data_IF_813168033941
#
_entry.id   IF_813168033941
#
_cell.length_a   1.000
_cell.length_b   1.000
_cell.length_c   1.000
_cell.angle_alpha   90.00
_cell.angle_beta   90.00
_cell.angle_gamma   90.00
#
_symmetry.space_group_name_H-M   'P 1'
#
loop_
_entity.id
_entity.type
_entity.pdbx_description
1 polymer ?
#
# COMPACT_ATOMS: atom_id res chain seq x y z
N UNK A 1 31.81 -24.67 2.54
CA UNK A 1 32.37 -22.94 2.72
C UNK A 1 31.42 -22.22 2.15
N UNK A 2 30.14 -22.05 2.19
CA UNK A 2 29.14 -21.35 2.21
C UNK A 2 30.29 -19.78 1.67
N UNK A 3 30.02 -19.08 0.88
CA UNK A 3 30.74 -17.87 0.13
C UNK A 3 29.24 -16.99 0.57
N UNK A 4 30.28 -16.29 1.91
CA UNK A 4 29.04 -14.77 1.95
C UNK A 4 29.72 -14.03 0.68
N UNK A 5 29.60 -14.19 -0.27
CA UNK A 5 29.71 -13.12 -1.53
C UNK A 5 28.51 -12.93 -1.48
N UNK A 6 28.11 -11.71 -0.81
CA UNK A 6 26.69 -11.02 -1.75
C UNK A 6 26.71 -9.81 -2.92
N UNK A 7 27.31 -10.60 -3.23
CA UNK A 7 27.13 -10.17 -4.95
C UNK A 7 25.76 -10.38 -5.25
N UNK A 8 24.60 -9.40 -4.88
CA UNK A 8 23.21 -9.33 -5.12
C UNK A 8 23.06 -8.27 -6.14
N UNK A 9 23.66 -7.98 -7.39
CA UNK A 9 23.52 -7.31 -8.40
C UNK A 9 21.46 -7.33 -8.30
N UNK A 10 21.22 -5.92 -8.59
CA UNK A 10 19.67 -5.46 -8.63
C UNK A 10 19.73 -6.44 -10.05
N UNK A 11 18.94 -7.05 -10.62
CA UNK A 11 18.34 -7.61 -11.44
C UNK A 11 17.53 -6.29 -12.30
N UNK A 12 17.72 -6.60 -13.52
CA UNK A 12 17.23 -5.44 -14.25
C UNK A 12 15.45 -5.64 -14.19
N UNK A 13 14.72 -6.23 -14.05
CA UNK A 13 13.58 -6.31 -13.64
C UNK A 13 13.53 -5.38 -12.41
N UNK A 14 14.00 -5.99 -11.38
CA UNK A 14 14.26 -5.43 -9.61
C UNK A 14 14.60 -3.37 -9.94
N UNK A 15 15.25 -3.53 -10.40
CA UNK A 15 16.00 -1.99 -10.71
C UNK A 15 14.46 -1.11 -11.32
N UNK A 16 14.18 -1.62 -12.28
CA UNK A 16 13.11 -1.33 -13.14
C UNK A 16 11.95 -1.07 -12.14
N UNK A 17 11.28 -2.02 -11.41
CA UNK A 17 10.78 -1.43 -10.10
C UNK A 17 10.72 -1.47 -8.87
N UNK A 18 12.03 -1.00 -8.70
CA UNK A 18 12.38 0.40 -7.84
C UNK A 18 12.23 1.68 -8.00
N UNK A 19 12.47 1.73 -9.77
CA UNK A 19 12.78 3.43 -10.27
C UNK A 19 11.13 3.69 -10.29
N UNK A 20 10.32 2.42 -10.74
CA UNK A 20 8.97 3.04 -11.01
C UNK A 20 8.37 3.47 -9.28
N UNK A 21 8.77 2.42 -8.14
CA UNK A 21 8.18 2.98 -7.11
C UNK A 21 8.86 4.17 -6.76
N UNK A 22 9.85 4.09 -6.55
CA UNK A 22 10.58 5.17 -6.25
C UNK A 22 10.00 7.04 -7.14
N UNK A 23 9.58 6.84 -8.17
CA UNK A 23 9.01 7.40 -8.59
C UNK A 23 7.40 7.91 -8.88
N UNK A 24 6.95 6.74 -7.99
CA UNK A 24 5.28 6.70 -7.15
C UNK A 24 5.28 7.39 -6.29
N UNK A 25 6.46 7.35 -5.09
CA UNK A 25 6.57 7.89 -3.90
C UNK A 25 6.56 9.52 -3.92
N UNK A 26 7.83 9.85 -5.34
CA UNK A 26 7.88 11.33 -5.08
C UNK A 26 7.06 11.82 -5.49
N UNK A 27 5.68 11.20 -6.60
CA UNK A 27 4.52 12.06 -6.63
C UNK A 27 3.47 11.98 -5.90
N UNK A 28 3.61 11.20 -4.65
CA UNK A 28 2.85 10.81 -3.89
C UNK A 28 3.41 12.32 -2.22
N UNK A 29 4.56 11.99 -2.49
CA UNK A 29 5.19 13.10 -1.71
C UNK A 29 4.95 14.49 -2.05
N UNK A 30 4.52 14.63 -3.21
CA UNK A 30 4.84 15.94 -3.65
C UNK A 30 3.34 16.60 -3.13
N UNK A 31 2.03 15.31 -3.48
CA UNK A 31 0.98 15.54 -3.39
C UNK A 31 0.66 16.12 -1.92
N UNK A 32 1.74 16.16 -1.03
CA UNK A 32 0.99 16.06 0.11
C UNK A 32 0.94 14.37 1.16
N UNK A 33 1.96 13.45 0.72
CA UNK A 33 0.94 12.24 1.00
C UNK A 33 2.17 11.95 2.22
N UNK A 34 1.02 11.34 3.51
CA UNK A 34 2.09 10.41 4.46
C UNK A 34 2.27 9.32 4.40
N UNK A 35 3.50 8.73 4.60
CA UNK A 35 4.09 6.95 4.41
C UNK A 35 3.64 6.36 5.72
N UNK A 36 3.22 5.33 6.02
CA UNK A 36 2.98 4.11 7.15
C UNK A 36 3.39 3.14 6.90
N UNK A 37 4.60 3.02 7.90
CA UNK A 37 5.52 2.13 7.94
C UNK A 37 5.03 0.27 8.71
N UNK A 38 4.76 -0.66 8.07
CA UNK A 38 4.54 -1.61 9.14
C UNK A 38 5.49 -2.92 8.32
N UNK A 39 6.05 -3.90 9.67
CA UNK A 39 6.81 -4.70 9.38
C UNK A 39 6.11 -6.13 10.86
N UNK A 40 5.10 -6.47 10.57
CA UNK A 40 4.40 -7.36 11.66
C UNK A 40 5.67 -8.58 11.89
N UNK A 41 6.53 -8.76 13.14
CA UNK A 41 7.45 -9.49 13.79
C UNK A 41 9.01 -9.17 13.15
N UNK A 42 8.77 -7.71 12.68
CA UNK A 42 10.13 -7.69 12.05
C UNK A 42 9.92 -5.40 12.04
N UNK A 43 9.46 -5.47 13.28
CA UNK A 43 8.99 -4.04 13.87
C UNK A 43 10.58 -2.98 13.81
N UNK A 44 11.64 -3.24 13.69
CA UNK A 44 12.64 -2.17 13.15
C UNK A 44 12.86 -1.88 11.88
N UNK A 45 12.24 -2.80 11.05
CA UNK A 45 12.41 -2.50 9.82
C UNK A 45 10.85 -1.22 9.61
N UNK A 46 10.00 -1.51 10.31
CA UNK A 46 9.22 -0.70 9.81
C UNK A 46 9.45 0.99 10.76
N UNK A 47 10.25 1.43 11.71
CA UNK A 47 10.84 2.03 12.71
C UNK A 47 12.04 2.30 11.64
N UNK A 48 12.78 2.00 11.24
CA UNK A 48 14.06 2.57 10.07
C UNK A 48 13.36 3.09 8.90
N UNK A 49 12.66 2.85 8.18
CA UNK A 49 11.52 3.44 7.26
C UNK A 49 11.79 4.82 7.32
N UNK A 50 10.43 4.77 8.80
CA UNK A 50 9.75 5.92 9.35
C UNK A 50 11.31 7.19 9.52
N UNK A 51 12.24 6.86 10.29
CA UNK A 51 13.32 7.39 10.36
C UNK A 51 14.33 7.72 9.10
N UNK A 52 14.39 7.24 8.32
CA UNK A 52 14.89 7.31 6.78
C UNK A 52 14.12 8.62 6.36
N UNK A 53 13.29 8.16 6.19
CA UNK A 53 12.31 9.26 5.30
C UNK A 53 11.96 10.66 6.03
N UNK A 54 11.85 10.74 7.28
CA UNK A 54 11.73 11.96 8.23
C UNK A 54 12.99 12.55 8.83
N UNK A 55 14.01 11.98 8.96
CA UNK A 55 15.44 12.23 9.02
C UNK A 55 16.49 12.11 8.25
N UNK A 56 16.39 12.88 6.92
CA UNK A 56 17.31 12.45 5.53
C UNK A 56 18.78 12.47 6.06
N UNK A 57 19.89 11.62 6.10
CA UNK A 57 21.11 11.19 6.02
C UNK A 57 21.84 12.48 5.34
N UNK A 58 21.64 12.71 4.18
CA UNK A 58 22.56 13.95 3.11
C UNK A 58 21.51 15.41 3.70
N UNK A 59 22.60 15.89 4.31
CA UNK A 59 22.09 17.75 4.32
C UNK A 59 21.50 18.35 3.42
N UNK A 60 20.25 18.74 4.25
CA UNK A 60 19.71 19.81 3.06
C UNK A 60 19.02 19.10 2.64
N UNK A 61 18.38 17.48 2.52
CA UNK A 61 17.20 16.99 1.89
C UNK A 61 16.02 17.70 2.71
N UNK A 62 14.84 17.55 1.63
CA UNK A 62 13.50 17.50 2.75
C UNK A 62 13.67 16.54 3.30
N UNK A 63 12.82 16.41 4.41
CA UNK A 63 11.74 15.42 5.54
C UNK A 63 11.12 15.13 4.62
N UNK A 64 10.29 13.75 4.59
CA UNK A 64 9.53 13.58 3.94
C UNK A 64 8.10 12.58 5.19
N UNK A 65 7.31 13.06 5.30
CA UNK A 65 6.07 12.80 6.18
C UNK A 65 6.30 10.83 6.24
N UNK A 66 6.61 10.06 7.35
CA UNK A 66 6.87 8.81 7.43
C UNK A 66 6.13 8.54 9.07
N UNK A 67 5.82 7.40 9.00
CA UNK A 67 5.31 7.10 10.65
C UNK A 67 5.07 5.63 10.72
N UNK A 68 5.90 4.71 11.66
CA UNK A 68 6.42 3.34 12.07
C UNK A 68 5.10 2.73 12.58
N UNK A 69 3.99 2.31 11.86
CA UNK A 69 2.54 1.70 12.75
C UNK A 69 3.31 0.50 13.22
N UNK A 70 3.28 0.12 14.62
CA UNK A 70 3.87 -1.23 15.54
C UNK A 70 2.76 -1.46 16.21
N UNK A 71 2.84 -2.54 17.04
CA UNK A 71 1.89 -3.17 18.01
C UNK A 71 1.04 -4.05 17.46
N UNK A 72 0.72 -5.19 17.81
CA UNK A 72 0.04 -6.40 17.40
C UNK A 72 -1.04 -6.48 16.39
N UNK A 73 -2.19 -5.11 16.22
CA UNK A 73 -3.16 -4.49 15.54
C UNK A 73 -2.76 -4.11 14.12
N UNK A 74 -1.85 -3.98 13.35
CA UNK A 74 -1.46 -3.56 12.19
C UNK A 74 -2.34 -3.23 11.10
N UNK A 75 -3.50 -3.62 11.25
CA UNK A 75 -4.77 -3.56 10.27
C UNK A 75 -5.69 -2.50 10.31
N UNK A 76 -5.85 -2.31 11.85
CA UNK A 76 -6.55 -1.43 12.59
C UNK A 76 -5.74 0.51 12.62
N UNK A 77 -4.75 -0.20 12.80
CA UNK A 77 -3.57 1.18 13.20
C UNK A 77 -3.91 1.76 11.59
N UNK A 78 -3.61 0.98 10.74
CA UNK A 78 -3.41 1.51 9.27
C UNK A 78 -4.92 2.25 9.16
N UNK A 79 -5.97 1.33 9.27
CA UNK A 79 -7.57 1.69 8.68
C UNK A 79 -7.57 3.07 9.70
N UNK A 80 -7.02 3.27 10.84
CA UNK A 80 -7.46 4.46 11.63
C UNK A 80 -6.72 5.87 10.95
N UNK A 81 -5.39 5.59 10.92
CA UNK A 81 -4.14 6.33 10.18
C UNK A 81 -4.17 6.87 8.96
N UNK A 82 -4.73 6.00 8.01
CA UNK A 82 -4.62 6.35 6.63
C UNK A 82 -5.27 7.53 5.98
N UNK A 83 -4.79 8.67 5.26
CA UNK A 83 -6.37 8.79 4.33
C UNK A 83 -6.03 8.59 2.71
N UNK A 84 -6.85 9.07 1.99
CA UNK A 84 -7.00 8.90 0.68
C UNK A 84 -5.89 9.50 0.10
N UNK A 85 -4.80 8.88 -0.54
CA UNK A 85 -3.54 9.85 -1.20
C UNK A 85 -2.39 9.47 -0.58
N UNK A 86 -2.41 9.14 1.00
CA UNK A 86 -1.16 8.36 1.47
C UNK A 86 -0.70 6.93 1.19
N UNK A 87 0.26 6.62 1.60
CA UNK A 87 1.24 5.59 1.02
C UNK A 87 1.25 4.45 2.14
N UNK A 88 1.39 3.11 2.16
CA UNK A 88 1.16 2.17 3.01
C UNK A 88 2.38 1.44 2.72
N UNK A 89 3.29 1.19 3.20
CA UNK A 89 4.80 0.07 3.34
C UNK A 89 4.73 -0.63 3.77
N UNK A 90 5.03 -1.85 3.21
CA UNK A 90 5.18 -3.41 4.66
C UNK A 90 6.33 -4.05 3.66
N UNK A 91 6.86 -4.32 5.30
CA UNK A 91 8.14 -5.26 5.22
C UNK A 91 7.72 -7.13 5.66
N UNK A 92 7.47 -7.67 4.82
CA UNK A 92 6.78 -9.37 5.36
C UNK A 92 7.06 -10.12 4.18
N UNK A 93 6.84 -11.44 4.56
CA UNK A 93 6.77 -12.56 3.72
C UNK A 93 5.49 -12.33 3.24
N UNK A 94 5.10 -13.03 1.61
CA UNK A 94 3.79 -13.06 1.46
C UNK A 94 2.61 -13.79 1.95
N UNK A 95 3.04 -14.56 2.99
CA UNK A 95 1.85 -15.45 3.72
C UNK A 95 1.55 -14.52 5.03
N UNK A 96 2.11 -13.39 5.18
CA UNK A 96 1.50 -12.64 6.54
C UNK A 96 0.19 -12.22 6.29
N UNK A 97 -0.79 -12.29 7.29
CA UNK A 97 -2.37 -12.42 7.27
C UNK A 97 -2.49 -10.55 6.88
N UNK A 98 -1.84 -9.81 8.32
CA UNK A 98 -1.59 -8.69 8.63
C UNK A 98 -1.70 -7.88 7.08
N UNK A 99 -0.35 -8.37 6.63
CA UNK A 99 -0.10 -7.24 5.59
C UNK A 99 -1.09 -7.85 3.82
N UNK A 100 -1.48 -9.10 4.06
CA UNK A 100 -2.46 -9.41 3.06
C UNK A 100 -3.29 -8.40 2.71
N UNK A 101 -4.19 -8.46 4.20
CA UNK A 101 -5.42 -7.88 4.69
C UNK A 101 -5.60 -6.48 4.67
N UNK A 102 -4.05 -5.64 4.96
CA UNK A 102 -3.66 -4.43 4.35
C UNK A 102 -3.87 -4.13 3.19
N UNK A 103 -2.74 -4.75 2.34
CA UNK A 103 -2.81 -4.47 0.88
C UNK A 103 -4.36 -4.97 -0.11
N UNK A 104 -5.38 -6.05 0.49
CA UNK A 104 -6.40 -5.72 0.27
C UNK A 104 -7.25 -4.63 0.25
N UNK A 105 -6.78 -4.03 1.23
CA UNK A 105 -7.98 -2.77 1.92
C UNK A 105 -7.14 -1.44 1.36
N UNK A 106 -5.92 -1.44 1.00
CA UNK A 106 -5.57 -0.28 0.41
C UNK A 106 -6.12 0.72 -0.14
N UNK A 107 -6.90 -0.16 -2.07
CA UNK A 107 -7.80 0.63 -2.91
C UNK A 107 -8.89 1.14 -2.20
N UNK A 108 -9.45 0.50 -1.54
CA UNK A 108 -11.36 0.83 -0.82
C UNK A 108 -10.01 2.43 -0.12
N UNK A 109 -9.24 1.79 1.18
CA UNK A 109 -8.44 3.36 1.72
C UNK A 109 -7.90 4.28 0.93
N UNK A 110 -8.09 4.02 -0.64
CA UNK A 110 -7.09 5.19 -1.52
C UNK A 110 -5.42 5.36 -1.12
N UNK A 111 -5.07 4.44 -0.61
CA UNK A 111 -3.58 4.75 -0.18
C UNK A 111 -2.75 4.19 -1.76
N UNK A 112 -1.62 4.11 -1.59
CA UNK A 112 -0.88 3.47 -3.13
C UNK A 112 0.12 2.01 -1.87
N UNK A 113 -0.06 0.84 -2.14
CA UNK A 113 0.56 0.02 -1.05
C UNK A 113 1.75 0.06 -2.36
N UNK A 114 3.02 -0.60 -0.94
CA UNK A 114 4.58 -1.13 -1.66
C UNK A 114 4.31 -2.23 -0.47
N UNK A 115 4.71 -3.28 -1.01
CA UNK A 115 5.55 -4.65 -0.63
C UNK A 115 6.51 -5.02 -0.72
N UNK A 116 7.48 -5.22 0.53
CA UNK A 116 8.83 -5.59 0.20
C UNK A 116 9.03 -7.00 1.17
N UNK A 117 9.57 -7.76 0.46
CA UNK A 117 9.76 -9.48 1.05
C UNK A 117 11.13 -10.14 0.17
N UNK A 118 10.75 -11.21 0.61
CA UNK A 118 11.65 -12.38 -0.15
C UNK A 118 10.99 -13.83 -0.04
N UNK A 119 11.48 -14.66 -1.07
CA UNK A 119 10.90 -15.95 -0.63
C UNK A 119 9.37 -16.06 -1.71
N UNK A 120 8.66 -16.70 -1.53
CA UNK A 120 7.76 -16.97 -2.45
C UNK A 120 6.86 -15.71 -2.55
N UNK A 121 6.69 -14.62 -4.10
CA UNK A 121 6.37 -13.93 -4.28
C UNK A 121 4.93 -13.82 -3.84
N UNK A 122 4.15 -12.41 -3.72
CA UNK A 122 2.80 -12.78 -3.67
C UNK A 122 2.23 -12.65 -4.55
N UNK A 123 0.74 -13.12 -5.31
CA UNK A 123 0.07 -12.92 -6.48
C UNK A 123 0.22 -12.03 -7.27
N UNK A 124 0.50 -11.46 -8.67
CA UNK A 124 0.49 -10.07 -9.68
C UNK A 124 -0.96 -9.53 -9.01
N UNK A 125 -0.67 -8.53 -8.94
CA UNK A 125 -1.85 -7.26 -7.92
C UNK A 125 -2.01 -7.31 -6.90
N UNK A 126 -1.31 -8.13 -5.83
CA UNK A 126 -1.59 -7.93 -4.60
C UNK A 126 -1.08 -6.58 -3.78
N UNK A 127 -0.62 -6.00 -4.48
CA UNK A 127 -0.34 -4.71 -4.37
C UNK A 127 0.42 -3.38 -5.55
N UNK A 128 0.26 -2.09 -5.11
CA UNK A 128 0.51 -1.38 -6.26
C UNK A 128 1.72 -1.65 -6.82
N UNK A 129 3.09 -2.08 -5.51
CA UNK A 129 4.43 -2.24 -6.17
C UNK A 129 4.82 -3.42 -4.81
N UNK A 130 5.22 -4.28 -5.67
CA UNK A 130 6.32 -5.24 -5.15
C UNK A 130 7.60 -5.67 -5.29
N UNK A 131 8.28 -5.77 -4.17
CA UNK A 131 9.91 -5.45 -4.54
C UNK A 131 10.38 -6.54 -3.62
N UNK A 132 10.97 -7.77 -4.67
CA UNK A 132 11.16 -8.97 -3.90
C UNK A 132 12.53 -9.10 -3.91
N UNK A 133 13.10 -9.80 -3.21
CA UNK A 133 14.31 -10.43 -3.13
C UNK A 133 13.86 -12.22 -3.48
N UNK A 134 15.08 -12.43 -4.69
CA UNK A 134 15.02 -13.81 -5.19
C UNK A 134 15.96 -14.54 -3.83
N UNK A 135 15.74 -14.66 -3.33
CA UNK A 135 16.56 -15.61 -1.95
C UNK A 135 15.78 -16.32 -0.83
N UNK A 136 15.70 -17.29 -1.06
CA UNK A 136 14.78 -18.08 0.41
C UNK A 136 15.76 -18.30 1.46
N UNK A 137 16.62 -17.56 1.75
CA UNK A 137 17.40 -17.86 3.15
C UNK A 137 16.50 -17.28 4.19
N UNK A 138 15.42 -17.79 5.11
CA UNK A 138 15.34 -16.91 6.19
C UNK A 138 15.68 -16.43 6.88
N UNK A 139 17.08 -15.91 6.88
CA UNK A 139 17.96 -15.43 6.86
C UNK A 139 17.70 -13.37 6.80
N UNK A 140 17.08 -13.79 5.37
CA UNK A 140 17.19 -12.24 4.49
C UNK A 140 16.53 -10.94 5.26
N UNK A 141 16.08 -11.19 6.24
CA UNK A 141 15.19 -9.90 7.02
C UNK A 141 16.42 -9.32 7.56
N UNK A 142 17.56 -10.14 7.81
CA UNK A 142 18.34 -9.62 8.99
C UNK A 142 19.86 -9.31 8.23
N UNK A 143 20.32 -9.80 6.40
CA UNK A 143 21.07 -10.16 5.86
C UNK A 143 21.29 -8.49 5.13
N UNK A 144 20.52 -7.27 5.44
CA UNK A 144 20.27 -6.16 4.84
C UNK A 144 19.37 -5.67 3.17
N UNK A 145 19.32 -6.78 3.18
CA UNK A 145 18.40 -6.88 1.96
C UNK A 145 17.28 -6.15 1.64
N UNK A 146 16.67 -5.90 2.69
CA UNK A 146 15.41 -4.55 2.52
C UNK A 146 16.02 -3.67 2.75
N UNK A 147 16.79 -3.34 3.77
CA UNK A 147 17.49 -2.06 4.27
C UNK A 147 18.04 -1.49 2.94
N UNK A 148 19.00 -1.96 2.07
CA UNK A 148 19.31 -1.33 0.59
C UNK A 148 18.00 -1.03 -0.04
N UNK A 149 16.73 -1.63 -0.26
CA UNK A 149 15.73 -1.33 -0.49
C UNK A 149 15.04 -0.05 -0.53
N UNK A 150 14.85 0.17 1.02
CA UNK A 150 14.00 1.43 1.31
C UNK A 150 15.31 2.60 1.23
N UNK A 151 16.47 2.30 1.64
CA UNK A 151 17.62 3.48 1.19
C UNK A 151 17.46 3.45 -0.21
N UNK A 152 17.94 2.91 -1.47
CA UNK A 152 17.27 3.42 -2.69
C UNK A 152 15.77 3.97 -3.14
N UNK A 153 15.18 3.67 -2.50
CA UNK A 153 13.36 4.19 -2.68
C UNK A 153 13.63 5.84 -2.42
N UNK A 154 14.68 5.91 -0.91
CA UNK A 154 14.62 7.70 -0.02
C UNK A 154 15.41 8.22 -1.44
N UNK A 155 16.64 7.42 -1.43
CA UNK A 155 17.23 8.37 -2.74
C UNK A 155 16.70 8.56 -3.79
N UNK A 156 16.64 7.81 -4.42
CA UNK A 156 15.81 7.41 -5.92
C UNK A 156 14.47 8.57 -5.82
N UNK A 157 13.65 8.57 -4.46
CA UNK A 157 12.73 9.59 -4.19
C UNK A 157 13.27 10.70 -4.25
N UNK A 158 14.41 11.24 -3.48
CA UNK A 158 15.34 12.51 -3.64
C UNK A 158 15.47 12.65 -5.16
N UNK A 159 16.21 12.13 -5.78
CA UNK A 159 16.22 12.13 -7.41
C UNK A 159 15.52 12.80 -7.71
N UNK A 160 14.18 12.03 -7.62
CA UNK A 160 12.86 12.44 -8.80
C UNK A 160 12.86 14.83 -8.05
N UNK A 161 12.81 14.40 -6.73
CA UNK A 161 12.85 15.86 -6.76
C UNK A 161 13.36 17.22 -7.30
N UNK A 162 14.48 16.50 -7.54
CA UNK A 162 15.55 17.27 -8.45
C UNK A 162 14.78 17.76 -9.83
N UNK A 163 14.14 17.04 -9.99
CA UNK A 163 13.39 16.78 -11.53
C UNK A 163 11.73 17.19 -11.30
N UNK A 164 11.92 18.34 -10.88
CA UNK A 164 10.12 18.65 -10.58
C UNK A 164 9.06 18.49 -11.36
N UNK A 165 9.63 18.99 -12.95
CA UNK A 165 8.72 19.04 -13.88
C UNK A 165 8.20 17.53 -14.28
N UNK A 166 8.83 16.12 -14.16
CA UNK A 166 8.05 15.83 -13.80
C UNK A 166 7.07 15.02 -12.71
N UNK A 167 7.12 15.54 -12.16
CA UNK A 167 5.99 15.47 -10.61
C UNK A 167 4.79 16.46 -11.03
N UNK A 168 4.58 16.60 -12.13
CA UNK A 168 3.24 17.72 -12.04
C UNK A 168 2.37 16.62 -12.03
N UNK A 169 0.88 16.49 -11.99
CA UNK A 169 0.09 15.78 -12.06
C UNK A 169 -0.78 15.95 -13.48
N UNK A 170 -0.81 14.95 -13.97
CA UNK A 170 -1.48 14.49 -15.14
C UNK A 170 -3.02 14.63 -15.17
N UNK A 171 -3.37 15.55 -16.20
CA UNK A 171 -4.55 16.23 -16.17
C UNK A 171 -5.92 14.93 -15.88
N UNK A 172 -6.95 15.15 -15.12
CA UNK A 172 -7.62 14.12 -14.69
C UNK A 172 -8.96 14.00 -15.98
N UNK A 173 -8.78 12.34 -16.59
CA UNK A 173 -9.67 12.23 -17.63
C UNK A 173 -11.15 11.92 -16.79
N UNK A 174 -12.34 13.04 -16.98
CA UNK A 174 -13.54 12.45 -17.04
C UNK A 174 -14.02 11.50 -17.66
N UNK A 175 -15.00 10.35 -17.22
CA UNK A 175 -14.98 9.56 -17.23
C UNK A 175 -17.07 9.27 -16.96
N UNK A 176 -17.75 9.05 -17.31
CA UNK A 176 -19.27 9.16 -16.96
C UNK A 176 -19.57 7.80 -16.10
N UNK A 177 -19.70 8.26 -14.89
CA UNK A 177 -19.71 6.97 -13.84
C UNK A 177 -20.49 6.15 -13.93
N UNK A 178 -21.58 6.41 -14.39
CA UNK A 178 -22.65 5.45 -14.75
C UNK A 178 -22.08 4.37 -16.11
N UNK A 179 -21.86 5.31 -17.21
CA UNK A 179 -21.49 4.46 -18.21
C UNK A 179 -20.00 3.84 -18.66
N UNK A 180 -19.58 4.26 -17.64
CA UNK A 180 -17.77 3.68 -17.49
C UNK A 180 -17.57 1.98 -16.62
N UNK A 181 -17.20 1.54 -17.49
CA UNK A 181 -17.33 0.37 -16.62
C UNK A 181 -16.15 0.11 -15.40
N UNK A 182 -16.36 0.86 -14.12
CA UNK A 182 -15.19 1.21 -12.71
C UNK A 182 -16.59 0.68 -12.35
N UNK A 183 -15.37 -0.58 -11.99
CA UNK A 183 -16.36 -1.02 -10.10
C UNK A 183 -14.92 -0.47 -9.35
N UNK A 184 -15.05 0.30 -7.83
CA UNK A 184 -14.27 0.68 -6.88
C UNK A 184 -14.40 -0.67 -5.48
N UNK A 185 -13.29 -0.61 -5.30
CA UNK A 185 -13.47 -1.40 -3.64
C UNK A 185 -13.61 -0.12 -2.95
N UNK A 186 -15.00 -0.99 -1.85
CA UNK A 186 -15.01 -0.16 -0.83
C UNK A 186 -14.87 -1.58 0.47
N UNK A 187 -14.64 -0.74 1.21
CA UNK A 187 -15.01 -1.13 2.85
C UNK A 187 -16.36 -1.08 3.84
N UNK A 188 -17.16 -1.95 4.10
CA UNK A 188 -18.07 -1.48 5.36
C UNK A 188 -18.03 -1.12 6.68
N UNK A 189 -18.48 0.45 6.59
CA UNK A 189 -17.95 0.58 8.15
C UNK A 189 -19.01 0.36 9.10
N UNK A 190 -20.57 0.60 8.37
CA UNK A 190 -21.65 0.36 9.01
C UNK A 190 -22.60 -0.20 8.66
N UNK A 191 -23.27 -1.34 8.86
CA UNK A 191 -24.69 -1.17 7.84
C UNK A 191 -26.02 -0.48 8.91
N UNK A 192 -26.90 -0.30 7.89
CA UNK A 192 -27.94 0.39 7.69
C UNK A 192 -29.09 -0.32 8.73
N UNK A 193 -29.87 -0.18 9.93
CA UNK A 193 -30.74 -0.41 10.76
C UNK A 193 -31.63 0.24 10.53
N UNK A 194 -33.02 -1.11 10.69
CA UNK A 194 -34.44 -0.59 10.64
C UNK A 194 -35.04 0.56 9.34
N UNK A 195 -35.74 0.84 8.96
CA UNK A 195 -36.06 1.28 7.49
C UNK A 195 -34.95 1.65 6.30
N UNK A 196 -33.57 1.46 6.90
CA UNK A 196 -32.31 1.56 5.98
C UNK A 196 -32.16 -0.03 5.32
N UNK A 197 -32.80 -0.33 5.94
CA UNK A 197 -32.47 -2.22 5.43
C UNK A 197 -32.10 -2.50 3.95
N UNK A 198 -30.94 -3.01 3.24
CA UNK A 198 -30.28 -2.84 2.16
C UNK A 198 -29.09 -1.90 1.91
N UNK A 199 -28.55 -1.07 2.82
CA UNK A 199 -27.59 0.20 2.57
C UNK A 199 -26.72 -0.19 3.70
N UNK A 200 -25.60 0.36 3.63
CA UNK A 200 -24.64 0.51 3.89
C UNK A 200 -23.28 1.95 4.22
N UNK A 201 -23.46 1.90 5.17
CA UNK A 201 -21.88 3.14 4.89
C UNK A 201 -20.65 2.03 4.34
N UNK A 202 -20.06 2.76 3.33
CA UNK A 202 -18.97 2.18 2.65
C UNK A 202 -17.52 3.52 2.99
N UNK A 203 -16.11 2.80 3.02
CA UNK A 203 -15.34 3.69 2.67
C UNK A 203 -14.59 3.13 1.28
N UNK A 204 -15.01 4.36 0.68
CA UNK A 204 -14.00 4.64 -0.21
C UNK A 204 -12.48 5.03 -0.77
N UNK A 205 -11.91 5.11 -1.93
CA UNK A 205 -10.67 6.05 -1.63
C UNK A 205 -11.26 7.17 -2.34
N UNK A 206 -12.92 7.80 -2.36
CA UNK A 206 -13.17 9.19 -2.51
C UNK A 206 -13.69 9.42 -1.47
N UNK A 207 -13.54 8.81 -0.04
CA UNK A 207 -14.51 8.86 1.32
C UNK A 207 -15.35 8.25 1.57
N UNK A 208 -16.39 8.72 2.34
CA UNK A 208 -17.45 7.50 3.26
C UNK A 208 -18.52 7.70 1.76
N UNK A 209 -19.54 6.66 1.74
CA UNK A 209 -20.44 6.79 0.82
C UNK A 209 -21.26 5.85 1.74
N UNK A 210 -22.96 6.83 0.94
CA UNK A 210 -23.81 5.28 1.34
C UNK A 210 -24.20 4.53 0.13
N UNK A 211 -23.84 3.28 0.48
CA UNK A 211 -24.17 2.78 -0.75
C UNK A 211 -25.40 1.41 -1.04
N UNK A 212 -25.94 1.36 -1.85
CA UNK A 212 -27.10 0.21 -1.60
C UNK A 212 -26.50 -1.15 -1.49
N UNK A 213 -27.21 -2.33 -0.21
CA UNK A 213 -26.52 -3.84 -0.24
C UNK A 213 -26.79 -4.72 -0.86
N UNK A 214 -28.52 -4.57 -1.14
CA UNK A 214 -29.75 -5.28 -1.26
C UNK A 214 -29.08 -6.51 -2.63
N UNK A 215 -28.33 -6.60 -3.36
CA UNK A 215 -27.78 -7.33 -4.07
C UNK A 215 -27.13 -8.32 -3.39
N UNK A 216 -26.42 -8.13 -2.37
CA UNK A 216 -25.08 -8.80 -1.74
C UNK A 216 -25.23 -8.82 -0.27
N UNK A 217 -26.42 -8.82 0.60
CA UNK A 217 -26.90 -8.83 1.63
C UNK A 217 -26.93 -10.70 2.23
N UNK A 218 -26.81 -10.77 3.20
CA UNK A 218 -26.19 -10.02 4.40
C UNK A 218 -24.66 -9.16 4.31
N UNK A 219 -24.32 -7.88 4.82
CA UNK A 219 -23.24 -7.34 4.60
C UNK A 219 -22.76 -7.34 6.50
N UNK A 220 -21.58 -7.67 6.76
CA UNK A 220 -20.89 -6.96 7.61
C UNK A 220 -19.65 -5.78 7.60
N UNK A 221 -18.92 -5.17 8.97
CA UNK A 221 -18.27 -4.35 8.68
C UNK A 221 -17.33 -4.99 8.74
N UNK A 222 -15.71 -4.37 7.90
CA UNK A 222 -14.69 -4.90 7.04
C UNK A 222 -15.34 -5.55 6.08
N UNK A 223 -15.84 -5.70 5.62
CA UNK A 223 -16.33 -6.90 4.47
C UNK A 223 -15.83 -5.45 3.16
N UNK A 224 -15.00 -6.17 2.61
CA UNK A 224 -14.87 -5.59 1.15
C UNK A 224 -15.58 -5.96 -0.07
N UNK A 225 -15.77 -4.88 -0.49
CA UNK A 225 -17.55 -4.97 -1.42
C UNK A 225 -16.92 -4.19 -2.85
N UNK A 226 -17.36 -4.65 -4.05
CA UNK A 226 -16.80 -4.03 -5.10
C UNK A 226 -18.16 -2.88 -5.18
N UNK A 227 -18.11 -1.45 -5.65
CA UNK A 227 -19.20 -0.66 -5.51
C UNK A 227 -19.46 -0.02 -6.78
N UNK A 228 -20.38 0.08 -7.60
CA UNK A 228 -20.77 0.58 -9.39
C UNK A 228 -21.80 0.82 -9.07
N UNK A 229 -21.98 2.83 -9.73
CA UNK A 229 -22.86 3.34 -9.47
C UNK A 229 -23.86 3.41 -8.35
N UNK A 230 -23.37 3.77 -7.11
CA UNK A 230 -23.98 3.61 -5.93
C UNK A 230 -24.44 2.14 -5.25
N UNK A 231 -24.32 1.25 -6.01
CA UNK A 231 -24.34 -0.08 -5.21
C UNK A 231 -23.35 -1.33 -5.41
N UNK A 232 -23.53 -2.12 -4.54
CA UNK A 232 -22.85 -3.42 -4.19
C UNK A 232 -23.11 -4.11 -4.93
N UNK A 233 -21.77 -4.63 -5.61
CA UNK A 233 -22.31 -5.44 -6.75
C UNK A 233 -22.05 -7.12 -6.67
N UNK A 234 -21.05 -7.22 -5.82
CA UNK A 234 -20.02 -8.10 -5.04
C UNK A 234 -19.28 -8.20 -4.17
N UNK A 235 -19.47 -9.05 -2.98
CA UNK A 235 -17.63 -9.30 -2.17
C UNK A 235 -17.02 -9.53 -3.02
N UNK A 236 -15.95 -9.60 -2.16
CA UNK A 236 -14.75 -9.88 -2.45
C UNK A 236 -13.89 -10.61 -1.53
N UNK A 237 -14.09 -12.16 -1.81
CA UNK A 237 -13.55 -13.19 -0.86
C UNK A 237 -11.92 -12.86 -0.46
N UNK A 238 -11.60 -13.84 0.54
CA UNK A 238 -10.21 -14.23 0.94
C UNK A 238 -8.91 -14.16 -0.23
N UNK A 239 -9.61 -15.28 -1.41
CA UNK A 239 -8.62 -16.16 -2.38
C UNK A 239 -9.17 -15.32 -3.78
N UNK A 240 -9.74 -14.28 -3.49
CA UNK A 240 -9.91 -13.16 -4.91
C UNK A 240 -8.50 -12.59 -5.46
N UNK A 241 -7.61 -12.48 -4.81
CA UNK A 241 -6.56 -11.79 -4.99
C UNK A 241 -5.32 -12.33 -4.52
#
# INVERSE_FOLDING_TARGET
>A
MITTEVDRGLGAQLASDLAATAFTLARRFAAGATMWSIAPGAEPHALHIAVEFVHPVIVGKRALPAVALTGPDPVDLARVSARPGDIVIAVSGADDPHVRSVMRRSPAWGTTSIWIGSGARPKPGAADHVLWLDDPDPRVPATGGFVLFYHLLWELTHVCFEHSGLLKPAAPQSVCITCGDEGRLGEVVRTGGGPAAGTATVRTARGLEDVVTTLIDPVAPADLIVVHAGTAISRLDEDDL
#
